data_IF_513810196531
#
_entry.id   IF_513810196531
#
_cell.length_a   1.000
_cell.length_b   1.000
_cell.length_c   1.000
_cell.angle_alpha   90.00
_cell.angle_beta   90.00
_cell.angle_gamma   90.00
#
_symmetry.space_group_name_H-M   'P 1'
#
loop_
_entity.id
_entity.type
_entity.pdbx_description
1 polymer ?
#
# COMPACT_ATOMS: atom_id res chain seq x y z
N UNK A 1 -65.54 19.10 4.13
CA UNK A 1 -65.27 18.90 2.22
C UNK A 1 -65.13 20.66 2.29
N UNK A 2 -63.77 21.13 1.14
CA UNK A 2 -63.04 20.34 0.69
C UNK A 2 -61.82 21.36 0.49
N UNK A 3 -60.43 21.20 1.31
CA UNK A 3 -59.62 21.76 -0.19
C UNK A 3 -59.44 22.95 -1.01
N UNK A 4 -58.44 23.45 -1.14
CA UNK A 4 -57.17 23.80 -1.47
C UNK A 4 -56.32 25.27 -1.97
N UNK A 5 -56.11 25.70 -2.38
CA UNK A 5 -54.29 25.38 -2.17
C UNK A 5 -53.41 27.14 -2.40
N UNK A 6 -52.38 27.56 -1.71
CA UNK A 6 -51.21 27.91 -2.01
C UNK A 6 -50.39 28.40 -0.95
N UNK A 7 -49.63 27.89 -0.47
CA UNK A 7 -48.70 28.09 0.48
C UNK A 7 -47.78 28.38 -0.92
N UNK A 8 -46.64 29.61 -0.30
CA UNK A 8 -45.47 29.78 -1.43
C UNK A 8 -44.19 29.71 -0.57
N UNK A 9 -43.73 28.58 -0.35
CA UNK A 9 -42.33 27.82 -0.18
C UNK A 9 -41.69 28.87 -1.07
N UNK A 10 -40.65 29.86 -0.01
CA UNK A 10 -39.15 30.30 -0.63
C UNK A 10 -37.92 28.85 -0.28
N UNK A 11 -37.84 28.50 -1.10
CA UNK A 11 -36.27 28.31 -1.23
C UNK A 11 -35.35 28.87 -0.28
N UNK A 12 -34.12 28.24 0.07
CA UNK A 12 -32.81 28.15 0.26
C UNK A 12 -31.83 28.01 1.74
N UNK A 13 -31.68 27.15 1.44
CA UNK A 13 -30.76 26.24 2.82
C UNK A 13 -30.36 24.98 2.80
N UNK A 14 -29.80 24.19 1.69
CA UNK A 14 -29.53 23.45 1.36
C UNK A 14 -28.09 23.58 2.12
N UNK A 15 -27.83 22.78 3.35
CA UNK A 15 -26.96 22.60 4.15
C UNK A 15 -26.10 21.62 3.44
N UNK A 16 -24.84 22.02 2.66
CA UNK A 16 -24.31 20.98 1.96
C UNK A 16 -23.30 20.12 3.26
N UNK A 17 -23.81 18.65 3.17
CA UNK A 17 -22.72 17.80 4.18
C UNK A 17 -21.20 18.46 3.68
N UNK A 18 -20.41 19.55 4.06
CA UNK A 18 -19.35 19.21 3.91
C UNK A 18 -18.90 17.89 5.25
N UNK A 19 -18.59 16.68 4.39
CA UNK A 19 -17.78 15.75 4.64
C UNK A 19 -16.58 15.83 4.25
N UNK A 20 -15.82 16.99 4.60
CA UNK A 20 -14.14 16.98 4.77
C UNK A 20 -14.14 15.57 5.89
N UNK A 21 -14.24 14.40 4.58
CA UNK A 21 -12.85 13.63 5.47
C UNK A 21 -11.73 14.17 5.78
N UNK A 22 -11.66 14.36 6.83
CA UNK A 22 -10.15 14.98 7.41
C UNK A 22 -9.18 13.92 6.85
N UNK A 23 -8.54 14.60 5.89
CA UNK A 23 -6.90 14.02 4.92
C UNK A 23 -6.66 13.22 6.07
N UNK A 24 -6.46 11.95 6.27
CA UNK A 24 -5.77 11.45 7.73
C UNK A 24 -4.26 11.78 7.76
N UNK A 25 -3.83 12.68 8.23
CA UNK A 25 -2.41 12.81 7.76
C UNK A 25 -1.78 11.20 8.58
N UNK A 26 -0.92 10.64 8.06
CA UNK A 26 -0.60 9.49 8.52
C UNK A 26 0.90 9.98 8.30
N UNK A 27 1.83 9.52 9.91
CA UNK A 27 3.32 9.49 9.21
C UNK A 27 3.84 8.46 8.55
N UNK A 28 4.83 8.58 8.19
CA UNK A 28 5.82 7.86 6.82
C UNK A 28 5.69 6.44 7.16
N UNK A 29 5.96 5.76 8.79
CA UNK A 29 5.92 4.83 9.11
C UNK A 29 4.20 4.13 9.25
N UNK A 30 3.57 5.10 9.59
CA UNK A 30 1.71 4.31 9.27
C UNK A 30 1.40 4.21 8.24
N UNK A 31 1.93 4.98 6.93
CA UNK A 31 1.84 4.14 5.89
C UNK A 31 2.52 3.29 5.44
N UNK A 32 3.73 3.40 5.76
CA UNK A 32 4.56 1.75 5.59
C UNK A 32 4.02 0.87 5.97
N UNK A 33 3.20 0.87 7.29
CA UNK A 33 2.52 -0.28 8.36
C UNK A 33 1.01 -0.38 7.13
N UNK A 34 0.51 0.42 6.91
CA UNK A 34 -0.31 0.04 5.99
C UNK A 34 -0.09 -1.17 4.37
N UNK A 35 1.25 -0.72 4.25
CA UNK A 35 1.30 -1.55 2.86
C UNK A 35 1.67 -3.28 3.15
N UNK A 36 1.82 -3.28 4.09
CA UNK A 36 1.73 -4.60 4.59
C UNK A 36 0.09 -5.20 5.48
N UNK A 37 -0.97 -4.33 5.14
CA UNK A 37 -2.79 -4.78 5.38
C UNK A 37 -2.97 -4.98 3.50
N UNK A 38 -2.51 -4.38 2.69
CA UNK A 38 -2.84 -4.71 1.62
C UNK A 38 -3.01 -5.72 1.50
N UNK A 39 -4.35 -6.28 0.61
CA UNK A 39 -4.69 -7.80 0.33
C UNK A 39 -3.43 -8.67 -0.53
N UNK A 40 -3.29 -7.87 -1.79
CA UNK A 40 -1.67 -8.22 -2.65
C UNK A 40 -0.44 -8.10 -1.68
N UNK A 41 -0.22 -7.55 -0.85
CA UNK A 41 0.77 -7.72 -0.08
C UNK A 41 1.54 -9.34 -0.06
N UNK A 42 0.96 -9.97 0.30
CA UNK A 42 1.16 -11.58 0.75
C UNK A 42 1.78 -12.10 -0.93
N UNK A 43 1.75 -11.22 -2.20
CA UNK A 43 2.22 -11.64 -3.53
C UNK A 43 4.07 -11.55 -3.70
N UNK A 44 4.08 -9.90 -2.94
CA UNK A 44 5.79 -9.75 -3.05
C UNK A 44 5.95 -9.26 -1.86
N UNK A 45 5.79 -9.19 -0.62
CA UNK A 45 5.59 -9.49 1.16
C UNK A 45 5.29 -10.48 1.88
N UNK A 46 5.40 -9.83 3.37
CA UNK A 46 5.16 -9.95 4.83
C UNK A 46 3.28 -9.62 4.44
N UNK A 47 2.64 -10.42 5.02
CA UNK A 47 1.45 -10.19 5.07
C UNK A 47 1.43 -9.52 7.28
N UNK A 48 0.29 -8.68 6.75
CA UNK A 48 0.09 -8.17 8.74
C UNK A 48 0.21 -9.65 9.51
N UNK A 49 -0.81 -10.90 8.97
CA UNK A 49 -0.88 -11.61 10.16
C UNK A 49 0.77 -12.09 9.90
N UNK A 50 1.38 -12.89 8.96
CA UNK A 50 2.64 -13.14 9.11
C UNK A 50 3.86 -12.07 9.96
N UNK A 51 3.44 -10.89 9.33
CA UNK A 51 4.39 -9.93 10.32
C UNK A 51 3.64 -10.17 12.14
N UNK A 52 2.70 -10.24 12.47
CA UNK A 52 1.98 -10.12 14.24
C UNK A 52 2.69 -12.11 14.55
N UNK A 53 2.78 -12.82 13.31
CA UNK A 53 2.62 -14.26 14.26
C UNK A 53 4.35 -14.90 13.94
N UNK A 54 4.78 -13.98 13.20
CA UNK A 54 6.22 -14.81 12.83
C UNK A 54 6.39 -15.57 12.20
N UNK A 55 5.25 -16.03 11.53
CA UNK A 55 5.17 -17.38 10.82
C UNK A 55 5.15 -16.99 9.09
N UNK A 56 5.64 -17.27 8.26
CA UNK A 56 4.99 -17.00 7.34
C UNK A 56 5.34 -17.88 6.18
N UNK A 57 4.34 -17.75 4.85
CA UNK A 57 4.73 -18.79 3.53
C UNK A 57 5.93 -18.41 3.13
N UNK A 58 7.04 -19.00 2.24
CA UNK A 58 7.99 -18.53 1.70
C UNK A 58 8.08 -19.46 0.28
N UNK A 59 8.28 -18.64 -0.27
CA UNK A 59 7.78 -18.80 -1.98
C UNK A 59 9.43 -19.13 -2.73
N UNK A 60 9.45 -20.27 -2.95
CA UNK A 60 10.93 -20.83 -3.60
C UNK A 60 10.39 -22.09 -4.77
N UNK A 61 10.15 -20.99 -6.22
CA UNK A 61 9.74 -21.46 -7.16
C UNK A 61 8.51 -21.94 -6.74
N UNK A 62 7.70 -23.08 -7.45
CA UNK A 62 6.93 -23.79 -7.11
C UNK A 62 6.00 -23.95 -6.00
N UNK A 63 7.42 -24.26 -5.16
CA UNK A 63 6.79 -24.71 -3.77
C UNK A 63 6.65 -23.91 -2.53
N UNK A 64 6.38 -23.86 -1.83
CA UNK A 64 5.87 -23.12 -0.38
C UNK A 64 6.63 -23.51 0.60
N UNK A 65 7.22 -23.17 1.62
CA UNK A 65 7.34 -23.57 2.94
C UNK A 65 7.71 -22.79 3.48
N UNK A 66 6.73 -23.27 5.04
CA UNK A 66 6.28 -22.29 6.41
C UNK A 66 8.46 -22.10 6.79
N UNK A 67 8.63 -20.74 7.26
CA UNK A 67 9.78 -19.68 7.78
C UNK A 67 9.25 -19.29 8.53
N UNK A 68 10.26 -18.85 9.93
CA UNK A 68 9.95 -18.37 11.04
C UNK A 68 10.89 -16.60 10.48
N UNK A 69 10.39 -15.94 11.57
CA UNK A 69 11.04 -14.64 11.44
C UNK A 69 10.76 -13.95 12.56
N UNK A 70 11.56 -13.65 13.71
CA UNK A 70 11.47 -12.62 15.14
C UNK A 70 11.23 -11.29 14.74
N UNK A 71 11.87 -10.76 13.79
CA UNK A 71 11.95 -9.25 13.33
C UNK A 71 11.66 -8.61 12.05
N UNK A 72 11.38 -7.91 11.40
CA UNK A 72 11.18 -7.78 10.32
C UNK A 72 12.18 -6.00 10.24
N UNK A 73 12.62 -6.14 8.88
CA UNK A 73 13.69 -5.07 8.54
C UNK A 73 13.45 -3.75 7.48
N UNK A 74 13.11 -3.01 7.43
CA UNK A 74 12.81 -1.89 6.22
C UNK A 74 14.85 -1.68 5.71
N UNK A 75 15.38 -1.61 4.70
CA UNK A 75 16.31 -0.77 4.69
C UNK A 75 16.17 0.10 3.54
N UNK A 76 16.63 1.11 3.97
CA UNK A 76 16.22 2.02 2.94
C UNK A 76 17.44 1.94 1.12
N UNK A 77 16.61 2.48 0.39
CA UNK A 77 17.33 2.07 -0.76
C UNK A 77 17.30 3.86 -1.50
N UNK A 78 18.37 3.57 -1.97
CA UNK A 78 18.67 5.05 -2.84
C UNK A 78 17.34 4.95 -3.68
N UNK A 79 17.22 6.72 -4.96
CA UNK A 79 16.05 6.58 -5.31
C UNK A 79 15.87 5.86 -6.76
N UNK A 80 15.34 5.41 -7.10
CA UNK A 80 15.00 4.61 -8.45
C UNK A 80 14.79 5.78 -9.47
N UNK A 81 15.48 5.90 -11.11
CA UNK A 81 15.52 6.28 -11.79
C UNK A 81 13.64 6.02 -12.11
N UNK A 82 13.25 7.12 -13.13
CA UNK A 82 11.58 6.96 -13.70
C UNK A 82 11.14 6.77 -12.22
N UNK A 83 11.04 7.13 -11.55
CA UNK A 83 9.86 6.80 -10.21
C UNK A 83 9.05 7.88 -10.34
N UNK A 84 7.29 7.63 -9.28
CA UNK A 84 7.01 8.79 -8.88
C UNK A 84 7.89 10.05 -7.95
N UNK A 85 7.52 11.42 -8.43
CA UNK A 85 7.87 12.36 -7.12
C UNK A 85 8.08 11.93 -5.80
N UNK A 86 9.14 12.32 -5.34
CA UNK A 86 9.36 12.41 -3.47
C UNK A 86 8.81 10.83 -3.40
N UNK A 87 8.93 9.56 -3.99
CA UNK A 87 8.69 8.11 -3.76
C UNK A 87 10.42 7.71 -2.56
N UNK A 88 10.18 7.13 -1.54
CA UNK A 88 10.99 6.79 -1.00
C UNK A 88 10.75 4.73 -1.31
N UNK A 89 11.61 4.18 -1.19
CA UNK A 89 11.86 2.80 -1.70
C UNK A 89 12.79 1.87 -0.12
N UNK A 90 12.16 0.87 -0.09
CA UNK A 90 12.97 -0.39 0.84
C UNK A 90 12.73 -1.51 0.59
N UNK A 91 13.69 -2.09 1.17
CA UNK A 91 14.01 -3.72 0.63
C UNK A 91 13.30 -3.93 2.24
N UNK A 92 12.37 -4.95 2.20
CA UNK A 92 11.69 -6.03 3.38
C UNK A 92 12.38 -7.09 2.86
N UNK A 93 13.12 -7.15 4.48
CA UNK A 93 13.48 -8.41 5.01
C UNK A 93 13.02 -9.55 6.34
N UNK A 94 12.77 -10.49 6.12
CA UNK A 94 12.75 -11.19 5.12
C UNK A 94 12.73 -11.46 4.18
N UNK A 95 12.79 -11.71 2.74
CA UNK A 95 12.26 -11.72 1.49
C UNK A 95 10.66 -12.74 1.48
N UNK A 96 10.24 -12.34 1.08
CA UNK A 96 8.68 -13.37 0.73
C UNK A 96 8.98 -14.49 -0.33
N UNK A 97 10.01 -14.77 -1.07
CA UNK A 97 10.50 -15.64 -1.81
C UNK A 97 12.05 -15.55 -2.16
N UNK A 98 12.35 -16.49 -2.97
CA UNK A 98 13.51 -16.59 -4.14
C UNK A 98 13.74 -14.82 -4.42
N UNK A 99 13.34 -13.82 -4.34
CA UNK A 99 13.20 -12.59 -4.87
C UNK A 99 13.34 -11.56 -3.60
N UNK A 100 13.82 -10.33 -4.11
CA UNK A 100 13.95 -9.31 -3.33
C UNK A 100 12.59 -8.92 -3.09
N UNK A 101 11.86 -8.59 -2.00
CA UNK A 101 11.07 -8.13 -1.76
C UNK A 101 11.12 -6.21 -1.36
N UNK A 102 10.24 -5.60 -2.48
CA UNK A 102 10.35 -4.17 -2.38
C UNK A 102 8.77 -3.09 -1.95
N UNK A 103 9.47 -2.79 -0.95
CA UNK A 103 8.02 -1.33 -0.69
C UNK A 103 8.42 -0.19 -1.46
N UNK A 104 7.50 0.66 -2.11
CA UNK A 104 7.71 2.28 -2.42
C UNK A 104 6.80 2.84 -1.95
N UNK A 105 6.68 4.08 -1.70
CA UNK A 105 5.90 4.81 -0.61
C UNK A 105 5.97 6.31 -1.33
N UNK A 106 5.06 7.33 -1.71
CA UNK A 106 5.10 8.68 -1.33
C UNK A 106 3.43 8.68 -0.81
N UNK A 107 3.62 10.17 -1.05
CA UNK A 107 2.11 10.58 0.01
C UNK A 107 0.70 9.93 -0.70
N UNK A 108 1.16 9.63 -2.33
CA UNK A 108 -1.17 9.57 -2.54
C UNK A 108 -0.30 7.87 -3.27
N UNK A 109 0.74 6.94 -3.08
CA UNK A 109 1.08 5.71 -3.85
C UNK A 109 1.64 4.90 -2.68
N UNK A 110 1.15 3.42 -3.05
CA UNK A 110 2.31 2.46 -2.29
C UNK A 110 2.83 1.68 -3.83
N UNK A 111 4.05 1.54 -3.65
CA UNK A 111 4.36 0.07 -4.55
C UNK A 111 4.68 -0.79 -3.89
N UNK A 112 4.86 -1.91 -4.63
CA UNK A 112 5.18 -3.37 -3.77
C UNK A 112 5.45 -4.29 -5.15
N UNK A 113 6.86 -5.01 -4.90
CA UNK A 113 7.47 -5.27 -6.02
C UNK A 113 7.88 -6.97 -5.70
N UNK A 114 8.30 -8.06 -6.10
CA UNK A 114 9.32 -9.05 -5.82
C UNK A 114 10.17 -8.84 -7.43
N UNK A 115 11.59 -8.88 -7.05
CA UNK A 115 12.53 -8.76 -8.48
C UNK A 115 13.65 -9.82 -8.12
N UNK A 116 14.44 -10.35 -9.17
CA UNK A 116 15.79 -11.06 -8.92
C UNK A 116 16.25 -10.13 -9.66
N UNK A 117 16.48 -9.65 -10.57
CA UNK A 117 16.58 -8.23 -11.67
C UNK A 117 17.31 -7.14 -10.33
N UNK A 118 18.16 -6.45 -11.51
CA UNK A 118 19.29 -5.19 -11.12
C UNK A 118 17.96 -4.35 -10.97
N UNK A 119 17.75 -3.41 -9.84
CA UNK A 119 17.07 -2.36 -9.62
C UNK A 119 17.77 -0.90 -9.94
N UNK A 120 17.06 -0.99 -11.20
CA UNK A 120 17.67 0.20 -12.28
C UNK A 120 16.65 1.65 -12.44
N UNK A 121 15.56 1.29 -12.82
CA UNK A 121 14.62 1.77 -13.23
C UNK A 121 12.80 0.92 -13.08
N UNK A 122 12.30 2.30 -12.64
CA UNK A 122 10.78 1.84 -11.66
C UNK A 122 10.11 1.16 -13.02
N UNK A 123 9.96 1.92 -14.26
CA UNK A 123 8.96 1.14 -15.22
C UNK A 123 9.26 -0.35 -15.38
N UNK A 124 10.72 -0.57 -15.32
CA UNK A 124 10.95 -2.24 -15.51
C UNK A 124 10.43 -2.88 -14.03
N UNK A 125 10.49 -2.44 -12.76
CA UNK A 125 9.78 -2.88 -11.89
C UNK A 125 8.52 -3.25 -11.85
N UNK A 126 7.99 -2.21 -12.08
CA UNK A 126 6.36 -2.29 -12.41
C UNK A 126 5.82 -3.49 -13.36
N UNK A 127 7.00 -3.88 -14.02
CA UNK A 127 6.58 -5.21 -14.86
C UNK A 127 5.99 -6.72 -14.25
N UNK A 128 6.98 -6.51 -12.30
CA UNK A 128 6.73 -7.37 -11.98
C UNK A 128 6.59 -7.08 -10.02
N UNK A 129 5.47 -5.73 -10.65
CA UNK A 129 5.33 -5.30 -8.88
C UNK A 129 3.52 -4.36 -9.77
N UNK A 130 3.43 -3.83 -8.36
CA UNK A 130 1.70 -3.06 -8.56
C UNK A 130 2.33 -1.77 -7.28
N UNK A 131 1.23 -0.94 -8.08
CA UNK A 131 0.90 0.49 -7.29
C UNK A 131 -0.89 0.04 -6.67
N UNK A 132 -0.47 0.93 -5.51
CA UNK A 132 -1.88 0.84 -4.87
C UNK A 132 -2.18 2.55 -4.59
N UNK A 133 -2.91 3.07 -4.33
CA UNK A 133 -3.75 4.20 -3.93
C UNK A 133 -4.04 4.64 -2.59
#
# INVERSE_FOLDING_TARGET
MDSKKQENHKDQGNSKKDTNKSAIHLSDKQRLALAFYADEAGQYTLTKNEILTGIYEYKKGTETEKAQTEDILLEEMPPINNAPTEMHFYYVYPPKGQFASIIGMNKDKIFMCGTQGAVTDYQLLLKSGIELD
#
